data_IF_157499334145
#
_entry.id   IF_157499334145
#
_cell.length_a   1.000
_cell.length_b   1.000
_cell.length_c   1.000
_cell.angle_alpha   90.00
_cell.angle_beta   90.00
_cell.angle_gamma   90.00
#
_symmetry.space_group_name_H-M   'P 1'
#
loop_
_entity.id
_entity.type
_entity.pdbx_description
1 polymer ?
#
# COMPACT_ATOMS: atom_id res chain seq x y z
N UNK A 1 -3.47 -15.50 -17.43
CA UNK A 1 -4.58 -15.50 -16.81
C UNK A 1 -3.94 -14.70 -15.18
N UNK A 2 -4.66 -13.82 -14.71
CA UNK A 2 -4.50 -13.19 -13.03
C UNK A 2 -5.02 -14.73 -12.09
N UNK A 3 -3.78 -15.07 -11.10
CA UNK A 3 -4.54 -16.07 -10.29
C UNK A 3 -4.96 -15.76 -9.24
N UNK A 4 -6.62 -15.42 -9.10
CA UNK A 4 -6.80 -15.38 -8.31
C UNK A 4 -6.82 -16.45 -6.99
N UNK A 5 -6.28 -16.41 -6.06
CA UNK A 5 -5.42 -17.42 -5.16
C UNK A 5 -7.08 -17.64 -4.41
N UNK A 6 -7.71 -18.46 -3.79
CA UNK A 6 -8.86 -19.17 -3.36
C UNK A 6 -8.74 -18.80 -1.42
N UNK A 7 -7.29 -18.61 -0.74
CA UNK A 7 -7.09 -18.36 0.31
C UNK A 7 -6.98 -17.18 0.80
N UNK A 8 -7.51 -17.17 2.21
CA UNK A 8 -7.84 -15.95 2.85
C UNK A 8 -6.16 -15.28 3.34
N UNK A 9 -5.97 -14.31 3.53
CA UNK A 9 -4.75 -13.84 3.29
C UNK A 9 -5.25 -12.66 4.91
N UNK A 10 -3.53 -12.69 5.76
CA UNK A 10 -3.42 -11.62 6.80
C UNK A 10 -2.65 -10.38 6.49
N UNK A 11 -2.97 -9.71 6.35
CA UNK A 11 -1.94 -8.44 5.75
C UNK A 11 -1.45 -7.30 6.72
N UNK A 12 -0.07 -7.53 7.09
CA UNK A 12 0.28 -7.25 8.47
C UNK A 12 1.04 -6.14 8.70
N UNK A 13 1.47 -5.47 7.00
CA UNK A 13 2.88 -4.68 6.91
C UNK A 13 2.32 -4.25 5.62
N UNK A 14 2.80 -3.02 5.15
CA UNK A 14 3.05 -2.13 4.27
C UNK A 14 4.05 -1.36 3.82
N UNK A 15 4.61 -1.41 2.55
CA UNK A 15 5.16 0.20 2.21
C UNK A 15 4.77 0.70 1.09
N UNK A 16 4.72 2.17 1.34
CA UNK A 16 4.15 3.39 0.39
C UNK A 16 5.52 4.15 -0.07
N UNK A 17 5.35 4.38 -1.41
CA UNK A 17 6.81 5.30 -1.80
C UNK A 17 6.44 5.84 -2.85
N UNK A 18 6.37 7.33 -3.12
CA UNK A 18 6.16 8.34 -3.54
C UNK A 18 7.55 8.29 -4.97
N UNK A 19 7.48 8.57 -5.94
CA UNK A 19 8.17 9.05 -6.92
C UNK A 19 8.57 10.52 -6.36
N UNK A 20 9.86 10.99 -7.11
CA UNK A 20 10.43 12.76 -6.79
C UNK A 20 9.21 13.14 -6.40
N UNK A 21 8.35 13.20 -7.93
CA UNK A 21 7.32 14.86 -7.47
C UNK A 21 6.17 14.23 -6.65
N UNK A 22 6.15 13.15 -5.63
CA UNK A 22 4.77 13.38 -5.07
C UNK A 22 5.65 13.74 -3.47
N UNK A 23 5.96 14.52 -3.00
CA UNK A 23 6.35 14.84 -1.62
C UNK A 23 4.90 15.31 -1.02
N UNK A 24 5.98 14.79 0.54
CA UNK A 24 4.63 14.74 1.48
C UNK A 24 2.61 14.52 0.87
N UNK A 25 2.64 13.76 0.80
CA UNK A 25 1.52 13.06 0.44
C UNK A 25 0.41 11.86 1.62
N UNK A 26 -0.91 11.84 1.48
CA UNK A 26 -1.83 11.18 2.41
C UNK A 26 -2.43 10.37 1.77
N UNK A 27 -2.36 8.57 1.85
CA UNK A 27 -3.02 8.14 1.09
C UNK A 27 -4.49 6.93 2.14
N UNK A 28 -5.36 7.27 2.20
CA UNK A 28 -6.20 6.06 2.41
C UNK A 28 -6.02 4.54 1.72
N UNK A 29 -5.82 3.67 2.15
CA UNK A 29 -5.71 2.43 2.07
C UNK A 29 -7.21 1.67 2.11
N UNK A 30 -7.15 0.64 1.19
CA UNK A 30 -8.30 -0.07 1.43
C UNK A 30 -8.33 -1.60 1.10
N UNK A 31 -8.70 -2.67 1.65
CA UNK A 31 -9.35 -3.41 1.23
C UNK A 31 -10.53 -4.79 0.99
N UNK A 32 -11.59 -3.95 -0.05
CA UNK A 32 -12.47 -4.47 -0.21
C UNK A 32 -13.13 -2.80 0.40
N UNK A 33 -14.03 -2.97 1.55
CA UNK A 33 -14.82 -1.62 2.17
C UNK A 33 -14.04 -1.20 3.55
N UNK A 34 -12.75 -2.21 4.06
CA UNK A 34 -11.80 -2.09 5.03
C UNK A 34 -11.03 -0.95 5.02
N UNK A 35 -10.89 -0.66 6.10
CA UNK A 35 -9.63 0.76 5.67
C UNK A 35 -8.68 -0.15 6.47
N UNK A 36 -7.30 -0.17 6.08
CA UNK A 36 -5.60 -0.69 6.22
C UNK A 36 -4.98 0.53 7.31
N UNK A 37 -5.08 1.60 6.52
CA UNK A 37 -5.07 2.77 7.16
C UNK A 37 -4.65 3.83 6.64
N UNK A 38 -4.59 4.91 7.14
CA UNK A 38 -4.27 6.32 6.86
C UNK A 38 -2.30 6.44 6.68
N UNK A 39 -2.08 6.94 5.59
CA UNK A 39 -0.14 6.66 5.68
C UNK A 39 0.29 8.05 5.01
N UNK A 40 1.01 9.17 6.21
CA UNK A 40 2.03 10.22 5.54
C UNK A 40 3.23 9.61 4.48
N UNK A 41 3.20 9.75 3.46
CA UNK A 41 4.24 9.75 2.73
C UNK A 41 5.27 10.47 2.48
N UNK A 42 6.44 10.66 3.24
CA UNK A 42 7.32 11.77 3.31
C UNK A 42 8.78 11.42 2.99
N UNK A 43 8.68 10.37 1.84
CA UNK A 43 9.78 9.43 1.77
C UNK A 43 10.37 9.79 0.41
N UNK A 44 11.32 10.38 -0.22
CA UNK A 44 12.11 11.31 -1.05
C UNK A 44 12.59 10.05 -2.06
N UNK A 45 12.56 9.76 -3.18
CA UNK A 45 13.10 9.31 -4.03
C UNK A 45 13.50 9.45 -5.49
N UNK A 46 14.11 8.45 -6.09
CA UNK A 46 14.41 8.45 -7.52
C UNK A 46 13.03 7.71 -8.26
N UNK A 47 12.89 7.90 -9.44
CA UNK A 47 11.42 7.77 -10.04
C UNK A 47 10.89 6.55 -9.86
N UNK A 48 11.76 5.56 -9.02
CA UNK A 48 11.51 4.73 -8.62
C UNK A 48 12.24 4.37 -7.46
N UNK A 49 11.77 4.20 -6.38
CA UNK A 49 12.83 3.83 -5.14
C UNK A 49 12.27 2.12 -4.43
N UNK A 50 13.57 1.12 -4.77
CA UNK A 50 13.52 0.05 -4.30
C UNK A 50 12.76 -0.09 -2.92
N UNK A 51 11.54 -1.01 -2.53
CA UNK A 51 10.88 -1.42 -1.41
C UNK A 51 12.10 -2.06 -1.03
N UNK A 52 12.94 -1.53 0.46
CA UNK A 52 13.37 -2.12 1.06
C UNK A 52 12.70 -2.85 2.24
N UNK A 53 13.13 -3.76 2.91
CA UNK A 53 12.16 -3.90 4.54
C UNK A 53 12.19 -3.49 5.34
N UNK A 54 13.04 -2.71 5.40
CA UNK A 54 12.89 -1.64 6.69
C UNK A 54 12.03 -0.24 6.19
N UNK A 55 11.35 -0.22 5.34
CA UNK A 55 10.26 0.56 4.89
C UNK A 55 8.98 0.06 5.44
N UNK A 56 9.00 -1.17 5.81
CA UNK A 56 7.55 -1.94 6.04
C UNK A 56 7.02 -1.29 7.13
N UNK A 57 5.87 -0.58 6.77
CA UNK A 57 5.51 -0.03 8.31
C UNK A 57 4.16 -0.87 9.08
N UNK A 58 4.01 -1.48 10.26
CA UNK A 58 3.66 -2.29 10.62
C UNK A 58 1.98 -1.87 10.79
N UNK A 59 1.06 -2.84 10.63
CA UNK A 59 -0.38 -2.29 10.84
C UNK A 59 -1.04 -3.53 11.44
N UNK A 60 -2.41 -2.89 12.02
CA UNK A 60 -3.32 -3.91 12.53
C UNK A 60 -3.72 -4.81 11.63
N UNK A 61 -2.85 -6.47 12.24
CA UNK A 61 -3.37 -7.32 11.31
C UNK A 61 -4.84 -7.65 10.54
N UNK A 62 -4.94 -7.45 9.09
CA UNK A 62 -6.09 -6.73 8.54
C UNK A 62 -6.38 -8.78 7.63
N UNK A 63 -7.88 -9.06 8.25
CA UNK A 63 -7.91 -10.41 7.05
C UNK A 63 -8.93 -9.88 5.61
N UNK A 64 -7.74 -10.49 4.59
CA UNK A 64 -8.33 -9.87 3.28
C UNK A 64 -8.98 -11.24 2.72
N UNK A 65 -10.00 -11.12 2.02
CA UNK A 65 -10.97 -12.21 1.62
C UNK A 65 -9.97 -12.39 0.52
N UNK A 66 -10.13 -13.66 -0.22
CA UNK A 66 -9.83 -14.13 -1.70
C UNK A 66 -10.60 -12.98 -2.59
N UNK A 67 -9.55 -12.53 -3.92
CA UNK A 67 -10.13 -11.74 -4.55
C UNK A 67 -10.64 -10.18 -3.85
N UNK A 68 -10.47 -10.19 -2.97
CA UNK A 68 -10.54 -8.62 -2.97
C UNK A 68 -9.42 -7.22 -3.56
N UNK A 69 -10.52 -6.44 -3.82
CA UNK A 69 -9.45 -5.73 -4.70
C UNK A 69 -8.80 -4.32 -3.07
N UNK A 70 -7.28 -4.43 -3.95
CA UNK A 70 -6.89 -3.26 -2.91
C UNK A 70 -7.15 -1.42 -3.52
N UNK A 71 -7.50 -0.54 -2.94
CA UNK A 71 -8.06 0.13 -3.36
C UNK A 71 -6.90 1.63 -2.62
N UNK A 72 -6.95 3.05 -3.24
CA UNK A 72 -6.07 4.34 -2.36
C UNK A 72 -6.85 5.35 -2.70
N UNK A 73 -7.38 5.97 -2.09
CA UNK A 73 -7.31 7.27 -2.10
C UNK A 73 -6.09 8.30 -1.77
N UNK A 74 -5.63 9.13 -2.66
CA UNK A 74 -4.72 9.59 -2.27
C UNK A 74 -5.43 11.15 -2.21
N UNK A 75 -5.00 12.07 -0.96
CA UNK A 75 -5.73 13.09 -0.30
C UNK A 75 -5.30 14.31 -0.84
N UNK A 76 -3.84 14.69 -1.33
CA UNK A 76 -3.06 16.08 -0.97
C UNK A 76 -2.25 15.74 -2.17
N UNK A 77 -2.17 15.19 -3.28
CA UNK A 77 -1.31 15.02 -4.26
C UNK A 77 -1.12 16.21 -5.23
N UNK A 78 0.59 16.91 -4.88
CA UNK A 78 0.48 18.35 -6.17
C UNK A 78 0.38 18.23 -7.21
N UNK A 79 0.92 16.83 -8.01
CA UNK A 79 1.06 16.69 -9.12
C UNK A 79 0.86 14.97 -9.34
N UNK A 80 0.15 14.56 -10.84
CA UNK A 80 -0.04 13.45 -11.22
C UNK A 80 1.56 12.31 -11.65
N UNK A 81 1.81 11.45 -10.33
CA UNK A 81 2.78 10.39 -10.35
C UNK A 81 2.64 9.37 -10.44
N UNK A 82 3.13 8.25 -10.41
CA UNK A 82 2.93 6.67 -10.00
C UNK A 82 3.15 6.51 -8.38
N UNK A 83 2.63 5.91 -7.65
CA UNK A 83 2.97 5.58 -6.35
C UNK A 83 2.86 4.13 -6.10
N UNK A 84 3.99 3.45 -5.29
CA UNK A 84 3.93 2.17 -5.16
C UNK A 84 3.37 1.62 -4.02
N UNK A 85 2.46 0.57 -4.16
CA UNK A 85 2.37 -0.06 -2.83
C UNK A 85 2.72 -1.01 -2.71
N UNK A 86 3.34 -1.74 -1.35
CA UNK A 86 3.44 -3.06 -1.47
C UNK A 86 3.28 -3.19 -0.09
N UNK A 87 2.21 -5.11 -0.01
CA UNK A 87 1.53 -5.25 1.54
C UNK A 87 2.17 -6.39 1.34
N UNK A 88 1.96 -6.15 2.83
CA UNK A 88 3.32 -7.65 3.33
C UNK A 88 2.11 -8.14 4.44
N UNK A 89 1.94 -9.64 3.98
CA UNK A 89 1.02 -10.50 4.75
C UNK A 89 1.47 -11.96 4.47
N UNK A 90 0.64 -12.86 4.80
CA UNK A 90 0.62 -14.21 4.67
C UNK A 90 -0.20 -15.28 4.22
N UNK A 91 -0.21 -16.28 3.55
CA UNK A 91 -1.77 -17.02 3.42
C UNK A 91 -1.99 -17.32 4.50
N UNK A 92 -3.40 -17.80 5.04
CA UNK A 92 -3.78 -18.96 5.72
C UNK A 92 -4.50 -20.21 5.07
#
# INVERSE_FOLDING_TARGET
>A
RMQTDTRWRIVTGITIVGSTALRDFAIDLFAGDTILGHFVVNVIGAAVIPVLPDNIQPIVPTYVAPGTKISGIITNAAVGNPVQCVLYGRRL
#
